data_IF_594821059963
#
_entry.id   IF_594821059963
#
_cell.length_a   1.000
_cell.length_b   1.000
_cell.length_c   1.000
_cell.angle_alpha   90.00
_cell.angle_beta   90.00
_cell.angle_gamma   90.00
#
_symmetry.space_group_name_H-M   'P 1'
#
loop_
_entity.id
_entity.type
_entity.pdbx_description
1 polymer ?
#
# COMPACT_ATOMS: atom_id res chain seq x y z
N UNK A 1 -2.81 37.76 46.86
CA UNK A 1 -2.50 36.64 46.50
C UNK A 1 -3.54 35.38 47.00
N UNK A 2 -3.88 34.51 46.16
CA UNK A 2 -5.02 33.61 46.88
C UNK A 2 -4.43 31.93 46.22
N UNK A 3 -4.24 31.40 46.85
CA UNK A 3 -3.72 29.92 46.78
C UNK A 3 -4.42 28.95 45.58
N UNK A 4 -3.41 28.65 45.06
CA UNK A 4 -4.01 27.34 43.84
C UNK A 4 -4.55 26.32 44.77
N UNK A 5 -5.78 25.66 44.61
CA UNK A 5 -6.28 24.61 44.75
C UNK A 5 -5.51 23.56 43.98
N UNK A 6 -4.76 22.46 44.58
CA UNK A 6 -3.74 21.10 44.16
C UNK A 6 -5.26 19.98 43.83
N UNK A 7 -4.98 19.81 42.67
CA UNK A 7 -5.71 18.21 42.47
C UNK A 7 -5.32 16.97 42.53
N UNK A 8 -5.56 16.42 43.19
CA UNK A 8 -5.55 14.75 43.15
C UNK A 8 -5.94 13.60 42.21
N UNK A 9 -4.78 13.10 41.69
CA UNK A 9 -5.22 12.23 40.44
C UNK A 9 -5.96 11.14 41.21
N UNK A 10 -7.06 10.21 40.24
CA UNK A 10 -7.98 9.36 40.67
C UNK A 10 -7.00 8.32 40.50
N UNK A 11 -7.12 7.21 41.76
CA UNK A 11 -6.46 6.15 41.58
C UNK A 11 -7.41 5.19 40.04
N UNK A 12 -6.40 4.47 39.60
CA UNK A 12 -6.71 2.93 38.49
C UNK A 12 -7.10 2.40 38.98
N UNK A 13 -7.85 1.62 38.61
CA UNK A 13 -9.31 0.48 39.05
C UNK A 13 -8.42 -0.77 38.33
N UNK A 14 -7.80 -1.54 39.43
CA UNK A 14 -6.92 -3.07 38.95
C UNK A 14 -8.36 -3.97 38.72
N UNK A 15 -8.15 -4.32 37.13
CA UNK A 15 -9.09 -5.36 37.27
C UNK A 15 -8.90 -6.64 36.91
N UNK A 16 -8.78 -8.24 38.45
CA UNK A 16 -8.39 -9.00 38.50
C UNK A 16 -8.47 -10.02 36.82
N UNK A 17 -6.93 -10.93 37.09
CA UNK A 17 -7.07 -12.06 36.57
C UNK A 17 -7.52 -13.03 37.55
N UNK A 18 -8.25 -13.73 36.54
CA UNK A 18 -8.56 -15.08 37.42
C UNK A 18 -9.65 -16.15 36.54
N UNK A 19 -8.58 -17.46 36.62
CA UNK A 19 -9.31 -18.83 36.40
C UNK A 19 -10.25 -18.72 35.19
N UNK A 20 -10.35 -19.88 34.13
CA UNK A 20 -9.79 -21.32 34.67
C UNK A 20 -10.34 -22.07 33.29
N UNK A 21 -9.25 -23.27 33.17
CA UNK A 21 -10.03 -24.97 33.08
C UNK A 21 -10.30 -25.11 31.06
N UNK A 22 -9.24 -25.84 31.36
CA UNK A 22 -9.13 -26.94 29.74
C UNK A 22 -10.49 -28.16 30.22
N UNK A 23 -11.40 -28.28 29.15
CA UNK A 23 -12.13 -28.95 28.93
C UNK A 23 -11.30 -29.93 27.22
N UNK A 24 -10.79 -31.21 27.70
CA UNK A 24 -10.14 -32.23 26.67
C UNK A 24 -11.83 -32.79 26.30
N UNK A 25 -12.24 -32.68 25.14
CA UNK A 25 -13.28 -33.36 24.55
C UNK A 25 -12.59 -34.35 23.71
N UNK A 26 -12.75 -35.68 24.26
CA UNK A 26 -12.57 -37.04 24.03
C UNK A 26 -13.01 -36.90 22.16
N UNK A 27 -11.90 -37.01 21.34
CA UNK A 27 -12.36 -37.32 19.91
C UNK A 27 -12.83 -39.23 19.96
N UNK A 28 -13.86 -39.04 19.38
CA UNK A 28 -14.97 -40.20 18.98
C UNK A 28 -13.97 -40.60 17.83
N UNK A 29 -13.12 -41.36 18.04
CA UNK A 29 -12.61 -42.05 16.88
C UNK A 29 -12.98 -43.43 16.48
N UNK A 30 -14.46 -42.82 15.52
CA UNK A 30 -15.58 -43.46 15.03
C UNK A 30 -14.93 -44.10 13.53
N UNK A 31 -14.27 -43.79 12.80
CA UNK A 31 -13.54 -44.28 11.41
C UNK A 31 -11.95 -44.24 11.28
N UNK A 32 -11.01 -44.69 11.96
CA UNK A 32 -10.10 -45.01 11.27
C UNK A 32 -9.74 -46.41 11.90
N UNK A 33 -9.49 -47.34 10.99
CA UNK A 33 -8.95 -48.83 11.36
C UNK A 33 -7.43 -48.67 11.36
N UNK A 34 -6.61 -49.14 11.79
CA UNK A 34 -5.34 -49.38 12.18
C UNK A 34 -4.87 -50.12 10.89
N UNK A 35 -3.96 -49.48 10.20
CA UNK A 35 -3.24 -50.06 9.48
C UNK A 35 -2.45 -50.62 9.73
N UNK A 36 -2.94 -51.80 9.38
CA UNK A 36 -1.16 -53.18 9.97
C UNK A 36 0.33 -52.37 9.65
N UNK A 37 0.96 -51.93 10.09
CA UNK A 37 2.49 -51.58 9.80
C UNK A 37 3.22 -52.36 9.09
N UNK A 38 3.14 -51.38 7.79
CA UNK A 38 4.03 -51.87 6.97
C UNK A 38 5.73 -51.19 7.10
N UNK A 39 6.18 -51.97 7.40
CA UNK A 39 7.69 -52.47 7.75
C UNK A 39 8.46 -51.74 6.45
N UNK A 40 8.54 -50.28 6.81
CA UNK A 40 9.43 -49.63 5.80
C UNK A 40 11.21 -50.08 6.60
N UNK A 41 11.51 -51.20 5.62
CA UNK A 41 12.83 -50.94 6.01
C UNK A 41 14.04 -50.20 5.68
N UNK A 42 14.13 -49.71 6.56
CA UNK A 42 15.29 -48.57 6.36
C UNK A 42 16.53 -49.30 5.97
N UNK A 43 16.73 -48.94 4.53
CA UNK A 43 17.91 -49.49 3.74
C UNK A 43 18.78 -48.28 4.00
N UNK A 44 19.73 -48.34 4.94
CA UNK A 44 21.14 -47.72 4.97
C UNK A 44 21.78 -47.98 4.03
N UNK A 45 22.22 -47.13 2.92
CA UNK A 45 23.61 -47.38 2.12
C UNK A 45 24.21 -46.42 1.91
N UNK A 46 25.04 -46.14 2.95
CA UNK A 46 26.77 -45.64 3.04
C UNK A 46 27.08 -46.10 1.55
N UNK A 47 28.01 -46.17 0.96
CA UNK A 47 28.61 -46.31 0.42
C UNK A 47 29.32 -45.27 -0.66
N UNK A 48 31.03 -44.64 -0.64
CA UNK A 48 31.38 -43.79 -1.22
C UNK A 48 31.64 -42.34 -1.85
N UNK A 49 32.21 -41.40 -1.65
CA UNK A 49 33.02 -40.54 -2.00
C UNK A 49 33.17 -40.79 -3.26
N UNK A 50 33.18 -39.79 -4.63
CA UNK A 50 34.11 -39.96 -5.61
C UNK A 50 33.41 -38.30 -6.00
N UNK A 51 34.99 -37.74 -5.80
CA UNK A 51 34.58 -36.16 -6.68
C UNK A 51 35.14 -36.46 -8.20
N UNK A 52 33.77 -35.74 -8.86
CA UNK A 52 33.79 -35.51 -9.68
C UNK A 52 33.44 -33.84 -10.05
N UNK A 53 33.82 -33.62 -10.72
CA UNK A 53 34.33 -32.03 -11.70
C UNK A 53 32.89 -31.74 -11.74
N UNK A 54 32.78 -30.10 -12.13
CA UNK A 54 31.26 -29.92 -12.04
C UNK A 54 30.37 -29.83 -13.46
N UNK A 55 29.61 -30.71 -13.04
CA UNK A 55 28.63 -31.07 -14.40
C UNK A 55 27.71 -30.23 -14.19
N UNK A 56 27.47 -29.20 -15.09
CA UNK A 56 26.22 -28.09 -15.16
C UNK A 56 24.82 -29.01 -15.42
N UNK A 57 24.27 -29.96 -14.29
CA UNK A 57 22.91 -30.37 -13.57
C UNK A 57 22.32 -29.31 -13.36
N UNK A 58 21.35 -29.07 -13.97
CA UNK A 58 20.29 -28.43 -13.54
C UNK A 58 19.67 -29.06 -12.40
N UNK A 59 19.62 -27.99 -11.26
CA UNK A 59 19.21 -28.51 -10.11
C UNK A 59 17.54 -28.84 -10.28
N UNK A 60 17.39 -30.43 -9.71
CA UNK A 60 16.31 -30.91 -10.23
C UNK A 60 15.49 -30.21 -9.43
N UNK A 61 14.01 -30.04 -9.63
CA UNK A 61 12.74 -29.04 -9.03
C UNK A 61 12.35 -29.25 -7.69
N UNK A 62 12.84 -28.58 -6.94
CA UNK A 62 12.29 -29.03 -5.28
C UNK A 62 10.81 -29.40 -5.13
N UNK A 63 10.72 -30.83 -4.88
CA UNK A 63 9.07 -30.74 -4.55
C UNK A 63 8.53 -29.78 -4.18
N UNK A 64 7.37 -29.67 -4.26
CA UNK A 64 6.02 -28.29 -3.83
C UNK A 64 5.33 -28.74 -2.68
N UNK A 65 6.43 -27.97 -1.98
CA UNK A 65 5.52 -28.02 -0.72
C UNK A 65 3.97 -27.52 -0.32
N UNK A 66 3.02 -28.14 -0.56
CA UNK A 66 1.38 -27.72 -0.37
C UNK A 66 1.13 -27.41 1.00
N UNK A 67 2.02 -27.67 1.95
CA UNK A 67 1.44 -27.08 3.46
C UNK A 67 2.17 -25.63 2.95
N UNK A 68 3.51 -25.36 2.90
CA UNK A 68 3.92 -24.15 2.79
C UNK A 68 3.32 -22.98 2.17
N UNK A 69 2.98 -23.56 1.03
CA UNK A 69 1.86 -23.16 0.02
C UNK A 69 0.62 -22.77 0.39
N UNK A 70 0.02 -23.35 1.20
CA UNK A 70 -1.49 -23.39 1.72
C UNK A 70 -1.42 -22.35 3.11
N UNK A 71 -0.52 -22.00 3.72
CA UNK A 71 0.29 -20.96 5.21
C UNK A 71 0.29 -19.62 4.63
N UNK A 72 0.76 -19.71 3.21
CA UNK A 72 1.49 -18.60 2.86
C UNK A 72 0.34 -17.76 1.59
N UNK A 73 -0.76 -18.84 1.62
CA UNK A 73 -1.69 -18.27 0.13
C UNK A 73 -3.57 -18.20 1.95
N UNK A 74 -3.78 -18.65 3.30
CA UNK A 74 -4.47 -18.50 3.52
C UNK A 74 -3.97 -17.60 4.74
N UNK A 75 -2.95 -17.66 5.42
CA UNK A 75 -2.56 -16.81 6.57
C UNK A 75 -2.99 -15.24 6.13
N UNK A 76 -3.46 -15.23 7.17
CA UNK A 76 -4.23 -13.84 7.60
C UNK A 76 -2.70 -12.95 7.61
N UNK A 77 -1.32 -13.11 8.05
CA UNK A 77 -0.72 -12.28 8.27
C UNK A 77 0.01 -11.87 7.33
N UNK A 78 -0.02 -12.95 6.16
CA UNK A 78 0.77 -13.23 4.95
C UNK A 78 0.38 -12.09 3.73
N UNK A 79 -1.28 -12.31 4.12
CA UNK A 79 -2.04 -11.30 3.33
C UNK A 79 -1.68 -9.28 3.91
N UNK A 80 -1.98 -9.66 4.87
CA UNK A 80 -1.17 -7.91 5.48
C UNK A 80 -0.10 -7.68 5.04
N UNK A 81 1.22 -8.70 5.12
CA UNK A 81 2.43 -8.58 4.69
C UNK A 81 2.60 -8.09 3.40
N UNK A 82 1.93 -8.99 2.63
CA UNK A 82 1.93 -8.12 0.77
C UNK A 82 1.03 -7.16 0.65
N UNK A 83 0.30 -6.30 1.31
CA UNK A 83 -0.52 -5.39 1.23
C UNK A 83 0.21 -4.15 1.53
N UNK A 84 0.62 -4.43 3.07
CA UNK A 84 1.67 -3.36 3.94
C UNK A 84 3.38 -3.46 2.79
N UNK A 85 3.48 -4.20 1.78
CA UNK A 85 4.84 -4.26 0.98
C UNK A 85 4.29 -3.75 -0.43
N UNK A 86 3.02 -4.00 -0.71
CA UNK A 86 2.41 -3.15 -1.88
C UNK A 86 2.41 -1.57 -1.30
N UNK A 87 2.09 -1.50 -0.36
CA UNK A 87 2.26 -0.08 -0.17
C UNK A 87 3.64 0.60 0.06
N UNK A 88 4.11 -0.07 0.72
CA UNK A 88 5.19 0.82 1.07
C UNK A 88 6.12 1.14 -0.54
N UNK A 89 5.59 -0.33 -1.12
CA UNK A 89 6.56 -0.04 -2.77
C UNK A 89 5.87 1.20 -3.16
N UNK A 90 4.09 0.99 -3.20
CA UNK A 90 4.39 2.35 -3.58
C UNK A 90 4.26 4.21 -3.24
N UNK A 91 4.51 4.20 -2.04
CA UNK A 91 5.17 4.97 -1.38
C UNK A 91 6.57 5.76 -1.81
N UNK A 92 7.27 4.91 -2.29
CA UNK A 92 8.78 4.34 -2.53
C UNK A 92 8.66 4.81 -3.98
N UNK A 93 8.06 4.46 -4.31
CA UNK A 93 7.70 4.85 -5.94
C UNK A 93 7.18 6.70 -6.17
N UNK A 94 6.33 6.85 -5.18
CA UNK A 94 5.40 8.07 -5.56
C UNK A 94 7.05 9.11 -5.30
N UNK A 95 7.97 8.77 -4.01
CA UNK A 95 8.79 9.17 -3.91
C UNK A 95 9.68 9.79 -4.66
N UNK A 96 9.81 8.56 -5.37
CA UNK A 96 11.57 8.44 -6.87
C UNK A 96 10.85 9.17 -7.77
N UNK A 97 9.76 9.16 -8.12
CA UNK A 97 8.94 10.29 -9.41
C UNK A 97 9.19 11.43 -8.58
N UNK A 98 8.43 11.99 -7.78
CA UNK A 98 8.91 13.37 -6.97
C UNK A 98 10.34 13.95 -7.21
N UNK A 99 11.25 13.08 -6.76
CA UNK A 99 12.56 13.20 -6.68
C UNK A 99 13.28 13.13 -7.92
N UNK A 100 12.54 12.66 -9.00
CA UNK A 100 13.14 12.33 -10.50
C UNK A 100 12.35 13.96 -11.02
N UNK A 101 10.99 13.83 -10.90
CA UNK A 101 10.46 15.13 -11.05
C UNK A 101 11.58 16.46 -10.88
N UNK A 102 11.28 16.71 -9.36
CA UNK A 102 12.50 17.98 -9.18
C UNK A 102 13.53 17.84 -9.69
N UNK A 103 14.64 17.01 -10.24
CA UNK A 103 15.74 16.82 -10.89
C UNK A 103 15.47 17.21 -12.46
N UNK A 104 14.49 16.51 -12.65
CA UNK A 104 14.09 16.76 -14.33
C UNK A 104 13.51 18.16 -14.43
N UNK A 105 13.08 18.74 -13.84
CA UNK A 105 12.87 20.33 -13.63
C UNK A 105 13.81 20.98 -14.11
N UNK A 106 15.11 20.53 -13.76
CA UNK A 106 16.39 21.06 -14.23
C UNK A 106 16.06 20.73 -15.75
N UNK A 107 15.44 21.48 -16.96
CA UNK A 107 15.44 21.61 -18.22
C UNK A 107 16.90 21.77 -17.93
N UNK A 108 17.53 20.69 -19.28
CA UNK A 108 18.50 21.08 -19.72
C UNK A 108 18.39 22.17 -21.17
N UNK A 109 18.31 23.00 -20.46
CA UNK A 109 18.40 24.00 -21.57
C UNK A 109 19.58 23.60 -22.72
N UNK A 110 20.53 23.53 -23.02
CA UNK A 110 21.19 22.75 -23.54
C UNK A 110 20.67 21.63 -24.73
N UNK A 111 20.26 20.76 -23.76
CA UNK A 111 19.37 19.94 -25.38
C UNK A 111 18.50 20.56 -25.61
N UNK A 112 17.63 21.73 -25.25
CA UNK A 112 16.81 21.92 -26.09
C UNK A 112 17.36 22.99 -27.00
N UNK A 113 18.46 23.32 -27.02
CA UNK A 113 19.06 24.44 -28.23
C UNK A 113 19.82 23.45 -29.37
N UNK A 114 20.39 21.97 -28.63
CA UNK A 114 21.02 21.03 -29.33
C UNK A 114 19.48 20.71 -30.67
N UNK A 115 18.38 20.38 -30.05
CA UNK A 115 17.39 20.34 -30.68
C UNK A 115 17.11 21.15 -31.79
N UNK A 116 17.32 22.28 -31.58
CA UNK A 116 16.28 23.40 -32.29
C UNK A 116 18.18 23.50 -33.61
N UNK A 117 19.01 23.44 -33.21
CA UNK A 117 20.32 23.47 -34.37
C UNK A 117 20.12 22.20 -34.65
N UNK A 118 19.58 20.93 -34.41
CA UNK A 118 19.30 20.07 -35.75
C UNK A 118 18.68 19.36 -36.72
N UNK A 119 17.43 20.43 -35.92
CA UNK A 119 16.13 20.42 -36.72
C UNK A 119 15.98 21.16 -38.53
N UNK A 120 16.77 22.11 -38.36
CA UNK A 120 17.29 23.08 -39.66
C UNK A 120 17.99 22.48 -40.69
N UNK A 121 18.73 21.55 -40.45
CA UNK A 121 19.27 20.89 -41.44
C UNK A 121 19.22 18.84 -41.48
N UNK A 122 18.52 18.41 -42.72
CA UNK A 122 18.47 17.15 -43.01
C UNK A 122 17.07 16.65 -42.46
N UNK A 123 15.59 17.20 -43.22
CA UNK A 123 14.81 16.22 -43.92
C UNK A 123 15.35 15.34 -44.33
N UNK A 124 15.22 14.19 -43.65
CA UNK A 124 15.47 12.76 -44.52
C UNK A 124 16.71 12.11 -44.42
N UNK A 125 17.18 10.72 -43.46
CA UNK A 125 16.79 9.59 -43.63
C UNK A 125 17.32 8.92 -41.85
N UNK A 126 16.06 7.80 -42.05
CA UNK A 126 16.64 6.42 -41.70
C UNK A 126 17.40 6.40 -39.96
N UNK A 127 16.61 5.40 -39.05
CA UNK A 127 17.39 4.36 -38.53
C UNK A 127 18.92 4.45 -37.24
N UNK A 128 18.55 4.08 -35.97
CA UNK A 128 19.50 3.17 -35.92
C UNK A 128 18.66 3.00 -34.03
N UNK A 129 18.38 1.31 -34.05
CA UNK A 129 18.71 0.80 -33.24
C UNK A 129 18.51 1.00 -31.85
N UNK A 130 17.39 0.04 -30.84
CA UNK A 130 17.35 -0.42 -29.85
C UNK A 130 16.87 -1.98 -30.29
N UNK A 131 17.95 -2.85 -30.07
CA UNK A 131 17.98 -4.28 -29.62
C UNK A 131 17.51 -4.51 -28.19
N UNK A 132 15.83 -4.53 -28.66
CA UNK A 132 15.51 -4.84 -27.30
C UNK A 132 14.84 -6.71 -27.59
N UNK A 133 15.52 -7.39 -27.19
CA UNK A 133 15.65 -8.74 -27.18
C UNK A 133 14.28 -9.41 -27.28
N UNK A 134 14.34 -10.00 -28.38
CA UNK A 134 13.19 -11.25 -28.86
C UNK A 134 13.88 -12.54 -28.48
N UNK A 135 13.58 -13.28 -27.27
CA UNK A 135 13.90 -14.48 -27.02
C UNK A 135 12.75 -14.89 -25.55
N UNK A 136 11.86 -15.81 -26.41
CA UNK A 136 11.15 -17.01 -25.90
C UNK A 136 9.84 -16.61 -25.36
N UNK A 137 8.58 -16.80 -25.38
CA UNK A 137 7.51 -17.58 -25.47
C UNK A 137 6.44 -17.39 -24.73
N UNK A 138 5.38 -17.08 -25.24
CA UNK A 138 3.49 -17.16 -24.46
C UNK A 138 2.91 -16.97 -25.73
N UNK A 139 2.38 -18.14 -26.10
CA UNK A 139 0.98 -17.83 -26.69
C UNK A 139 -0.42 -18.49 -25.58
N UNK A 140 -0.84 -17.64 -25.17
CA UNK A 140 -2.14 -17.50 -24.22
C UNK A 140 -2.89 -16.63 -23.40
N UNK A 141 -3.40 -15.60 -24.47
CA UNK A 141 -3.41 -14.48 -23.60
C UNK A 141 -5.18 -13.71 -24.35
N UNK A 142 -5.33 -14.42 -25.12
CA UNK A 142 -6.14 -13.66 -26.25
C UNK A 142 -7.55 -14.37 -26.01
N UNK A 143 -8.14 -14.53 -25.31
CA UNK A 143 -9.48 -14.98 -24.75
C UNK A 143 -10.52 -14.65 -23.46
N UNK A 144 -9.94 -13.37 -22.78
CA UNK A 144 -10.78 -12.81 -21.84
C UNK A 144 -10.63 -11.54 -21.91
N UNK A 145 -10.91 -10.94 -23.17
CA UNK A 145 -11.28 -9.46 -23.17
C UNK A 145 -12.48 -8.97 -23.93
N UNK A 146 -13.14 -9.49 -24.96
CA UNK A 146 -14.43 -9.81 -25.72
C UNK A 146 -15.95 -9.48 -25.27
N UNK A 147 -15.92 -9.80 -23.71
CA UNK A 147 -17.31 -9.81 -23.41
C UNK A 147 -18.10 -8.68 -22.04
N UNK A 148 -16.79 -7.56 -21.93
CA UNK A 148 -17.55 -6.34 -21.14
C UNK A 148 -17.47 -5.35 -21.30
N UNK A 149 -17.30 -4.65 -22.68
CA UNK A 149 -16.88 -3.53 -22.88
C UNK A 149 -18.21 -2.83 -23.80
N UNK A 150 -19.28 -3.49 -23.44
CA UNK A 150 -20.26 -2.09 -24.38
C UNK A 150 -21.14 -1.84 -23.38
N UNK A 151 -20.84 -1.17 -22.01
CA UNK A 151 -21.32 -0.63 -21.09
C UNK A 151 -20.10 0.76 -20.60
N UNK A 152 -19.05 0.54 -20.98
CA UNK A 152 -17.69 1.71 -20.76
C UNK A 152 -17.85 2.95 -20.71
N UNK A 153 -18.74 4.15 -22.24
CA UNK A 153 -18.21 5.19 -21.99
C UNK A 153 -18.74 6.21 -20.32
N UNK A 154 -20.35 5.43 -19.98
CA UNK A 154 -20.69 5.68 -19.12
C UNK A 154 -19.90 5.96 -17.37
N UNK A 155 -19.29 4.68 -17.93
CA UNK A 155 -18.49 5.04 -15.80
C UNK A 155 -17.38 5.38 -16.00
N UNK A 156 -16.68 6.29 -17.06
CA UNK A 156 -16.04 6.82 -17.60
C UNK A 156 -16.02 8.15 -17.15
N UNK A 157 -17.76 9.02 -17.87
CA UNK A 157 -17.87 9.80 -17.43
C UNK A 157 -18.49 10.37 -15.69
N UNK A 158 -19.16 9.18 -15.19
CA UNK A 158 -19.96 9.23 -14.36
C UNK A 158 -18.57 9.24 -12.72
N UNK A 159 -17.32 8.69 -13.13
CA UNK A 159 -16.02 8.64 -12.93
C UNK A 159 -15.58 10.16 -13.18
N UNK A 160 -15.65 10.76 -13.88
CA UNK A 160 -14.75 11.75 -14.23
C UNK A 160 -15.61 13.44 -12.94
N UNK A 161 -17.09 12.84 -13.30
CA UNK A 161 -18.41 13.71 -12.64
C UNK A 161 -17.45 13.65 -11.05
N UNK A 162 -17.73 12.56 -10.88
CA UNK A 162 -17.52 12.05 -9.12
C UNK A 162 -15.78 12.68 -8.51
N UNK A 163 -14.80 12.61 -9.38
CA UNK A 163 -13.45 13.06 -9.17
C UNK A 163 -13.74 14.92 -8.88
N UNK A 164 -14.87 15.49 -9.90
CA UNK A 164 -14.51 16.93 -10.14
C UNK A 164 -15.66 17.54 -8.91
N UNK A 165 -16.53 16.85 -8.49
CA UNK A 165 -17.14 16.90 -7.05
C UNK A 165 -16.10 16.90 -5.85
N UNK A 166 -15.49 15.83 -5.95
CA UNK A 166 -14.64 15.39 -4.64
C UNK A 166 -13.46 16.78 -4.46
N UNK A 167 -12.72 17.11 -6.35
CA UNK A 167 -12.22 17.93 -6.35
C UNK A 167 -12.27 19.38 -5.43
N UNK A 168 -13.79 19.80 -6.19
CA UNK A 168 -14.15 20.81 -5.43
C UNK A 168 -14.98 20.96 -4.06
N UNK A 169 -15.56 19.61 -3.59
CA UNK A 169 -15.55 19.93 -2.18
C UNK A 169 -14.31 19.61 -1.54
N UNK A 170 -13.08 19.25 -1.73
CA UNK A 170 -11.31 18.99 -1.14
C UNK A 170 -11.39 20.82 -1.63
N UNK A 171 -11.28 22.07 -2.44
CA UNK A 171 -11.02 22.93 -2.23
C UNK A 171 -11.59 24.10 -1.34
N UNK A 172 -13.00 24.03 -1.10
CA UNK A 172 -13.99 24.20 -0.50
C UNK A 172 -13.79 24.85 1.01
N UNK A 173 -13.31 22.72 1.06
CA UNK A 173 -12.53 22.46 2.80
C UNK A 173 -11.30 23.43 3.08
N UNK A 174 -10.10 23.01 2.29
CA UNK A 174 -9.24 24.07 2.36
C UNK A 174 -9.65 25.56 2.45
N UNK A 175 -10.55 26.49 1.72
CA UNK A 175 -10.91 27.92 1.46
C UNK A 175 -11.25 27.99 3.05
N UNK A 176 -12.28 26.82 3.54
CA UNK A 176 -12.98 27.17 5.02
C UNK A 176 -12.08 26.92 6.09
N UNK A 177 -11.11 25.99 6.15
CA UNK A 177 -9.66 25.81 6.70
C UNK A 177 -9.04 27.06 6.59
N UNK A 178 -8.74 27.84 5.97
CA UNK A 178 -8.07 28.59 5.65
C UNK A 178 -8.93 29.75 6.51
N UNK A 179 -10.02 30.27 6.16
CA UNK A 179 -10.74 31.35 6.48
C UNK A 179 -10.84 31.09 8.42
N UNK A 180 -11.33 30.14 8.64
CA UNK A 180 -10.81 29.96 10.23
C UNK A 180 -9.53 30.30 11.17
N UNK A 181 -8.47 29.46 10.13
CA UNK A 181 -6.97 29.70 10.69
C UNK A 181 -7.05 31.38 10.78
N UNK A 182 -7.15 32.14 9.90
CA UNK A 182 -7.27 33.39 9.78
C UNK A 182 -7.51 34.74 10.51
N UNK A 183 -8.79 33.90 11.25
CA UNK A 183 -9.73 34.66 12.03
C UNK A 183 -8.93 34.33 13.68
N UNK A 184 -9.10 32.82 13.79
CA UNK A 184 -8.35 32.28 14.63
C UNK A 184 -6.73 32.73 15.39
N UNK A 185 -5.78 33.15 14.30
CA UNK A 185 -4.81 33.54 14.39
C UNK A 185 -4.24 35.44 14.20
N UNK A 186 -5.41 35.96 14.58
CA UNK A 186 -5.54 37.44 14.51
C UNK A 186 -5.21 38.32 15.94
N UNK A 187 -3.87 38.49 16.17
CA UNK A 187 -4.27 39.55 17.41
C UNK A 187 -4.06 41.20 17.15
N UNK A 188 -4.14 41.51 18.71
CA UNK A 188 -3.99 42.73 18.73
C UNK A 188 -2.36 43.47 18.51
N UNK A 189 -2.02 44.32 18.21
CA UNK A 189 -0.94 45.22 19.32
C UNK A 189 -0.23 45.40 20.42
N UNK A 190 -1.10 44.12 20.79
CA UNK A 190 -0.38 44.06 22.37
C UNK A 190 -0.30 42.28 22.65
N UNK A 191 -0.47 42.00 21.54
CA UNK A 191 -0.50 40.27 21.32
C UNK A 191 -1.75 39.12 21.94
N UNK A 192 -2.76 39.98 22.36
CA UNK A 192 -3.69 39.31 22.62
C UNK A 192 -4.52 39.12 21.57
N UNK A 193 -5.48 37.04 21.59
CA UNK A 193 -6.05 37.25 20.44
C UNK A 193 -7.27 38.08 20.28
N UNK A 194 -7.98 38.18 19.23
CA UNK A 194 -8.83 39.03 18.63
C UNK A 194 -9.81 38.32 18.70
N UNK A 195 -10.72 38.66 19.84
CA UNK A 195 -12.11 37.97 20.30
C UNK A 195 -13.13 37.95 19.58
N UNK A 196 -13.40 39.25 18.37
CA UNK A 196 -14.50 38.95 17.66
C UNK A 196 -14.88 38.30 16.56
N UNK A 197 -13.79 37.66 15.81
CA UNK A 197 -13.29 36.53 15.35
C UNK A 197 -13.77 34.89 15.86
N UNK A 198 -13.08 34.90 16.88
CA UNK A 198 -13.38 33.84 17.86
C UNK A 198 -14.39 33.65 18.35
N UNK A 199 -15.07 34.58 18.58
CA UNK A 199 -16.68 34.38 19.01
C UNK A 199 -17.87 34.01 18.22
N UNK A 200 -17.29 34.35 17.30
CA UNK A 200 -18.43 34.21 16.04
C UNK A 200 -18.27 32.38 15.40
N UNK A 201 -17.24 31.90 15.86
CA UNK A 201 -17.04 30.40 15.44
C UNK A 201 -17.18 29.89 16.55
N UNK A 202 -17.67 30.60 17.69
CA UNK A 202 -18.08 29.49 19.06
C UNK A 202 -19.92 29.77 18.99
N UNK A 203 -20.37 30.71 18.39
CA UNK A 203 -21.84 30.72 17.73
C UNK A 203 -21.89 30.10 17.09
N UNK A 204 -21.32 29.71 16.18
CA UNK A 204 -21.47 28.47 14.64
C UNK A 204 -21.58 27.41 15.58
N UNK A 205 -20.51 26.66 16.17
CA UNK A 205 -20.18 25.72 16.62
C UNK A 205 -21.74 25.31 17.51
N UNK A 206 -21.84 26.34 18.51
CA UNK A 206 -22.97 26.17 19.37
C UNK A 206 -24.92 25.87 18.89
N UNK A 207 -24.40 27.02 17.49
CA UNK A 207 -25.65 26.40 17.00
C UNK A 207 -25.63 25.22 16.14
N UNK A 208 -24.58 24.76 15.41
CA UNK A 208 -24.20 23.41 14.82
C UNK A 208 -24.92 22.46 15.54
N UNK A 209 -24.20 22.52 16.91
CA UNK A 209 -25.03 21.04 18.15
C UNK A 209 -26.01 21.27 18.56
N UNK A 210 -26.63 22.20 18.06
CA UNK A 210 -28.19 22.54 18.92
C UNK A 210 -29.03 22.10 17.48
N UNK A 211 -28.82 22.15 16.42
CA UNK A 211 -29.07 21.85 15.30
C UNK A 211 -29.17 20.86 14.82
N UNK A 212 -28.11 19.59 15.42
CA UNK A 212 -27.81 18.15 15.41
C UNK A 212 -28.67 17.35 15.84
#
# INVERSE_FOLDING_TARGET
MAPRKTFKPRPSGKYNEESSQSKSGKTDSFFIKPRKNVSIRHVQKNVEENETSPVDVKPAKKPFDKKAWRLKKYSRKHKIEQWENRRKHAVLQGYRKTMKKDNSIKLDVEKIYQQYETDEEESSNDTTNNPCDMDASEPNQSKRKSVLDENVPNSVEIRAQQIALKEQARKEYKKKKLEKFKKLNQKTKKGQPVMKGRIELLLEEIQQRLNS
#
